data_IF_607178741013
#
_entry.id   IF_607178741013
#
_cell.length_a   1.000
_cell.length_b   1.000
_cell.length_c   1.000
_cell.angle_alpha   90.00
_cell.angle_beta   90.00
_cell.angle_gamma   90.00
#
_symmetry.space_group_name_H-M   'P 1'
#
loop_
_entity.id
_entity.type
_entity.pdbx_description
1 polymer ?
#
# COMPACT_ATOMS: atom_id res chain seq x y z
N UNK A 1 25.09 3.09 -18.05
CA UNK A 1 24.36 4.08 -16.66
C UNK A 1 22.86 4.38 -17.08
N UNK A 2 21.98 4.80 -16.31
CA UNK A 2 21.08 5.12 -16.22
C UNK A 2 21.06 6.22 -16.16
N UNK A 3 19.68 6.75 -17.29
CA UNK A 3 19.06 8.22 -17.10
C UNK A 3 18.27 8.72 -16.08
N UNK A 4 17.70 7.45 -15.59
CA UNK A 4 16.37 7.65 -14.49
C UNK A 4 17.45 7.59 -13.09
N UNK A 5 16.41 8.27 -11.89
CA UNK A 5 17.19 8.57 -10.76
C UNK A 5 16.32 7.91 -9.48
N UNK A 6 15.61 7.31 -10.44
CA UNK A 6 14.57 6.08 -9.14
C UNK A 6 13.21 6.76 -9.60
N UNK A 7 12.11 6.47 -8.06
CA UNK A 7 10.64 6.81 -8.40
C UNK A 7 10.35 8.04 -8.18
N UNK A 8 9.65 8.62 -8.47
CA UNK A 8 9.04 9.86 -8.70
C UNK A 8 7.80 9.46 -7.77
N UNK A 9 6.61 9.35 -8.26
CA UNK A 9 5.86 8.48 -7.78
C UNK A 9 5.21 7.78 -8.53
N UNK A 10 4.51 6.70 -7.54
CA UNK A 10 3.22 5.50 -8.14
C UNK A 10 1.52 5.92 -7.91
N UNK A 11 1.04 5.61 -9.07
CA UNK A 11 0.17 6.11 -9.10
C UNK A 11 -0.99 4.25 -9.42
N UNK A 12 -1.97 4.70 -8.19
CA UNK A 12 -3.26 3.17 -7.85
C UNK A 12 -4.24 3.74 -8.35
N UNK A 13 -5.09 2.72 -8.88
CA UNK A 13 -6.38 3.02 -9.18
C UNK A 13 -6.85 2.39 -7.95
N UNK A 14 -7.91 2.90 -7.23
CA UNK A 14 -8.51 2.50 -6.24
C UNK A 14 -10.07 1.94 -5.99
N UNK A 15 -10.83 1.30 -5.55
CA UNK A 15 -12.10 1.10 -5.45
C UNK A 15 -12.56 1.69 -4.70
N UNK A 16 -12.15 2.44 -3.68
CA UNK A 16 -12.91 3.20 -2.35
C UNK A 16 -11.82 4.26 -2.49
N UNK A 17 -11.80 5.59 -2.79
CA UNK A 17 -10.76 6.30 -2.59
C UNK A 17 -10.59 6.54 -1.59
N UNK A 18 -11.84 6.99 -0.32
CA UNK A 18 -11.79 7.33 1.25
C UNK A 18 -11.19 6.87 2.02
N UNK A 19 -11.43 4.66 1.49
CA UNK A 19 -11.19 3.93 2.51
C UNK A 19 -9.76 4.03 2.42
N UNK A 20 -9.33 3.91 1.52
CA UNK A 20 -7.57 3.42 0.67
C UNK A 20 -6.92 4.72 1.56
N UNK A 21 -7.38 6.19 1.36
CA UNK A 21 -6.87 7.57 1.45
C UNK A 21 -6.73 7.47 3.14
N UNK A 22 -7.68 6.72 4.09
CA UNK A 22 -7.73 6.73 5.46
C UNK A 22 -6.79 6.12 5.49
N UNK A 23 -7.12 4.37 5.33
CA UNK A 23 -5.88 3.39 5.48
C UNK A 23 -4.64 4.38 5.61
N UNK A 24 -3.74 4.76 4.53
CA UNK A 24 -2.55 5.27 4.58
C UNK A 24 -2.46 6.51 5.52
N UNK A 25 -3.50 7.55 5.64
CA UNK A 25 -3.48 8.51 6.89
C UNK A 25 -3.21 8.03 8.07
N UNK A 26 -4.21 7.11 8.50
CA UNK A 26 -5.02 6.39 9.88
C UNK A 26 -3.90 5.67 10.35
N UNK A 27 -3.42 4.85 9.74
CA UNK A 27 -3.01 3.28 9.72
C UNK A 27 -1.75 3.28 9.96
N UNK A 28 -1.14 4.22 9.12
CA UNK A 28 0.22 3.72 8.50
C UNK A 28 0.80 5.46 8.92
N UNK A 29 0.19 6.31 9.21
CA UNK A 29 0.02 7.66 9.60
C UNK A 29 0.97 8.55 8.64
N UNK A 30 0.74 8.73 7.37
CA UNK A 30 1.45 9.28 5.98
C UNK A 30 0.53 10.59 6.06
N UNK A 31 0.58 11.27 5.20
CA UNK A 31 0.06 13.03 4.80
C UNK A 31 -0.72 12.91 3.34
N UNK A 32 -1.92 13.58 3.48
CA UNK A 32 -2.33 13.33 2.49
C UNK A 32 -2.06 15.16 1.70
N UNK A 33 -1.92 15.04 0.72
CA UNK A 33 -1.96 16.07 -0.12
C UNK A 33 -2.73 16.07 -1.91
N UNK A 34 -2.85 17.26 -2.11
CA UNK A 34 -3.59 17.27 -3.80
C UNK A 34 -5.12 16.55 -4.07
N UNK A 35 -5.85 16.78 -3.11
CA UNK A 35 -6.91 15.77 -2.94
C UNK A 35 -7.80 16.94 -4.09
N UNK A 36 -8.81 16.04 -5.42
CA UNK A 36 -9.21 16.92 -6.40
C UNK A 36 -10.41 16.27 -6.63
N UNK A 37 -11.43 16.38 -5.99
CA UNK A 37 -13.03 15.66 -6.23
C UNK A 37 -13.76 15.95 -7.47
N UNK A 38 -13.13 16.38 -8.33
CA UNK A 38 -13.34 16.48 -9.82
C UNK A 38 -13.33 15.05 -10.56
N UNK A 39 -12.01 14.07 -10.15
CA UNK A 39 -11.61 13.39 -10.96
C UNK A 39 -12.27 11.57 -10.08
N UNK A 40 -12.53 11.30 -8.86
CA UNK A 40 -11.57 12.27 -7.84
C UNK A 40 -10.36 11.64 -7.54
N UNK A 41 -9.50 12.13 -6.87
CA UNK A 41 -8.11 11.53 -6.57
C UNK A 41 -7.12 12.69 -5.54
N UNK A 42 -6.44 11.75 -4.60
CA UNK A 42 -5.66 12.45 -4.02
C UNK A 42 -4.07 11.94 -3.98
N UNK A 43 -3.37 12.66 -2.61
CA UNK A 43 -1.58 11.31 -2.61
C UNK A 43 -1.64 11.25 -1.24
N UNK A 44 -0.84 10.14 -0.39
CA UNK A 44 -0.76 10.57 0.20
C UNK A 44 1.31 9.60 0.10
N UNK A 45 1.79 9.99 1.05
CA UNK A 45 2.94 10.39 1.11
C UNK A 45 3.64 10.09 3.00
N UNK A 46 4.55 9.30 2.95
CA UNK A 46 5.62 9.03 3.68
C UNK A 46 6.77 9.95 4.24
N UNK A 47 6.77 11.02 3.50
CA UNK A 47 8.07 11.89 3.08
C UNK A 47 9.25 11.27 2.34
N UNK A 48 9.21 10.27 1.62
CA UNK A 48 10.15 9.16 0.84
C UNK A 48 9.31 9.05 -0.05
N UNK A 49 8.10 8.31 -0.12
CA UNK A 49 7.39 7.19 -1.36
C UNK A 49 6.31 8.16 -1.05
N UNK A 50 5.76 8.99 -2.76
CA UNK A 50 4.24 9.01 -3.28
C UNK A 50 3.50 8.69 -3.64
N UNK A 51 2.51 8.22 -3.13
CA UNK A 51 1.86 7.53 -4.03
C UNK A 51 0.23 8.47 -4.20
N UNK A 52 -0.34 8.39 -5.47
CA UNK A 52 -1.34 8.88 -6.26
C UNK A 52 -2.57 8.26 -5.81
N UNK A 53 -3.52 8.13 -6.00
CA UNK A 53 -4.97 7.49 -5.61
C UNK A 53 -5.75 7.67 -6.67
N UNK A 54 -6.23 7.17 -7.19
CA UNK A 54 -6.99 7.67 -8.11
C UNK A 54 -8.51 6.70 -8.29
N UNK A 55 -9.51 7.22 -8.33
CA UNK A 55 -10.95 6.54 -8.02
C UNK A 55 -11.07 5.51 -9.34
N UNK A 56 -11.76 4.78 -9.22
CA UNK A 56 -12.07 3.90 -10.33
C UNK A 56 -13.29 4.38 -10.84
N UNK A 57 -13.55 4.29 -12.64
CA UNK A 57 -15.30 5.03 -12.32
C UNK A 57 -15.88 3.50 -11.82
N UNK A 58 -16.71 3.49 -11.31
CA UNK A 58 -17.69 2.79 -10.53
C UNK A 58 -18.69 2.15 -11.45
N UNK A 59 -19.27 3.44 -12.53
CA UNK A 59 -19.99 3.03 -14.05
C UNK A 59 -19.69 2.42 -14.82
N UNK A 60 -18.61 2.06 -14.69
CA UNK A 60 -17.58 0.84 -15.53
C UNK A 60 -17.30 -0.46 -15.17
N UNK A 61 -17.47 -1.40 -15.70
CA UNK A 61 -17.37 -2.89 -15.39
C UNK A 61 -15.94 -3.42 -15.40
N UNK A 62 -15.36 -2.76 -14.23
CA UNK A 62 -13.86 -3.39 -14.08
C UNK A 62 -13.62 -4.84 -13.03
N UNK A 63 -12.46 -4.93 -13.37
CA UNK A 63 -11.68 -6.20 -12.40
C UNK A 63 -11.55 -5.74 -11.32
N UNK A 64 -12.13 -6.65 -10.28
CA UNK A 64 -11.13 -6.36 -9.19
C UNK A 64 -9.58 -6.75 -9.13
N UNK A 65 -8.84 -6.31 -8.19
CA UNK A 65 -7.35 -6.19 -8.57
C UNK A 65 -6.85 -8.17 -8.28
N UNK A 66 -6.31 -8.51 -8.94
CA UNK A 66 -5.80 -10.05 -8.99
C UNK A 66 -4.70 -9.90 -9.93
N UNK A 67 -3.33 -10.31 -9.14
CA UNK A 67 -2.29 -10.56 -9.58
C UNK A 67 -1.63 -11.62 -10.18
N UNK A 68 -2.73 -12.99 -10.20
CA UNK A 68 -2.49 -14.05 -10.48
C UNK A 68 -3.01 -14.05 -12.26
N UNK A 69 -3.92 -12.95 -12.70
CA UNK A 69 -4.48 -12.87 -13.77
C UNK A 69 -4.38 -11.48 -14.35
N UNK A 70 -3.98 -10.92 -13.94
CA UNK A 70 -4.39 -9.09 -14.77
C UNK A 70 -2.74 -8.86 -14.70
N UNK A 71 -2.22 -8.34 -16.00
CA UNK A 71 -1.26 -7.63 -15.49
C UNK A 71 -1.45 -6.46 -14.96
N UNK A 72 -0.38 -6.04 -14.41
CA UNK A 72 -0.45 -4.99 -13.49
C UNK A 72 0.66 -4.75 -12.05
N UNK A 73 0.36 -4.62 -11.06
CA UNK A 73 1.05 -4.59 -10.06
C UNK A 73 0.49 -6.10 -9.44
N UNK A 74 1.79 -6.16 -9.02
CA UNK A 74 1.80 -7.82 -8.27
C UNK A 74 1.74 -7.67 -6.83
N UNK A 75 2.47 -6.76 -6.46
CA UNK A 75 2.44 -5.96 -4.77
C UNK A 75 3.44 -4.84 -4.63
N UNK A 76 2.93 -3.98 -3.68
CA UNK A 76 3.53 -2.61 -3.21
C UNK A 76 4.62 -3.21 -2.06
N UNK A 77 5.77 -2.94 -1.90
CA UNK A 77 6.39 -3.24 -0.93
C UNK A 77 7.43 -2.13 -0.09
N UNK A 78 6.97 -1.87 1.12
CA UNK A 78 7.09 -0.75 1.67
C UNK A 78 7.60 -0.95 2.79
N UNK A 79 8.86 0.03 3.30
CA UNK A 79 9.72 -0.37 4.33
C UNK A 79 9.46 0.19 5.62
N UNK A 80 9.62 -0.36 6.85
CA UNK A 80 9.78 -0.31 7.76
C UNK A 80 10.64 0.11 8.52
N UNK A 81 10.80 1.04 9.81
CA UNK A 81 12.09 1.58 10.59
C UNK A 81 12.73 0.39 11.59
N UNK A 82 11.93 -0.08 12.15
CA UNK A 82 12.19 -1.39 12.85
C UNK A 82 11.58 -2.52 12.91
N UNK A 83 11.92 -3.55 13.48
CA UNK A 83 10.56 -5.08 13.86
C UNK A 83 9.70 -4.40 14.92
N UNK A 84 9.78 -3.68 15.79
CA UNK A 84 8.57 -3.42 16.96
C UNK A 84 8.19 -2.20 15.73
N UNK A 85 8.01 -1.54 15.01
CA UNK A 85 7.05 -0.88 14.27
C UNK A 85 6.76 -1.79 13.22
N UNK A 86 6.68 -2.99 12.75
CA UNK A 86 6.09 -3.60 12.04
C UNK A 86 5.02 -4.65 12.69
N UNK A 87 5.91 -5.23 14.15
CA UNK A 87 4.72 -5.55 14.66
C UNK A 87 3.12 -4.87 14.98
N UNK A 88 3.91 -3.43 15.56
CA UNK A 88 2.73 -2.32 15.96
C UNK A 88 1.46 -2.30 14.41
N UNK A 89 2.58 -1.92 13.56
CA UNK A 89 1.26 -1.85 12.58
C UNK A 89 0.70 -3.02 11.92
N UNK A 90 1.48 -4.22 12.29
CA UNK A 90 0.76 -5.35 11.74
C UNK A 90 -1.00 -5.33 12.71
N UNK A 91 -0.64 -4.95 13.84
CA UNK A 91 -1.78 -5.33 15.12
C UNK A 91 -2.91 -4.30 14.30
N UNK A 92 -2.25 -2.86 13.99
CA UNK A 92 -3.40 -1.69 13.97
C UNK A 92 -4.01 -2.44 12.58
N UNK A 93 -3.35 -3.07 11.38
CA UNK A 93 -4.34 -3.54 10.33
C UNK A 93 -4.47 -4.67 10.51
N UNK A 94 -4.46 -5.84 11.39
CA UNK A 94 -5.30 -6.80 11.91
C UNK A 94 -6.81 -6.97 12.38
N UNK A 95 -6.55 -5.27 13.03
CA UNK A 95 -8.25 -5.12 13.38
C UNK A 95 -8.89 -4.20 12.53
N UNK A 96 -8.30 -3.89 11.30
CA UNK A 96 -8.69 -3.15 10.16
C UNK A 96 -9.97 -4.00 9.72
N UNK A 97 -11.85 -3.42 9.76
CA UNK A 97 -12.16 -3.95 9.31
C UNK A 97 -12.32 -4.55 7.03
N UNK A 98 -11.76 -3.60 6.86
CA UNK A 98 -11.24 -3.52 5.36
C UNK A 98 -10.05 -4.02 4.94
N UNK A 99 -9.08 -4.33 5.77
CA UNK A 99 -7.94 -5.40 5.41
C UNK A 99 -8.05 -6.66 5.56
N UNK A 100 -7.38 -7.53 4.50
CA UNK A 100 -7.05 -8.93 4.62
C UNK A 100 -5.89 -8.79 4.76
N UNK A 101 -5.36 -9.81 5.61
CA UNK A 101 -5.00 -10.73 6.12
C UNK A 101 -3.92 -11.43 5.32
N UNK A 102 -2.75 -12.03 4.29
CA UNK A 102 -2.50 -13.04 3.35
C UNK A 102 -1.18 -13.92 4.64
N UNK A 103 -0.90 -12.86 5.06
CA UNK A 103 0.43 -14.28 6.78
C UNK A 103 1.00 -12.67 7.20
N UNK A 104 0.70 -13.07 8.42
CA UNK A 104 1.18 -12.08 9.57
C UNK A 104 2.99 -12.15 9.41
N UNK A 105 3.92 -10.78 10.08
CA UNK A 105 5.10 -10.99 10.15
C UNK A 105 5.69 -11.96 10.29
N UNK A 106 6.96 -12.48 9.30
CA UNK A 106 7.94 -13.92 9.70
C UNK A 106 8.79 -13.69 8.82
N UNK A 107 10.33 -13.96 8.61
CA UNK A 107 11.17 -14.10 8.13
C UNK A 107 11.53 -14.27 7.05
N UNK A 108 11.58 -13.62 5.93
CA UNK A 108 12.11 -13.60 4.49
C UNK A 108 13.15 -14.78 4.56
N UNK A 109 12.94 -15.82 3.83
CA UNK A 109 14.08 -16.74 3.38
C UNK A 109 14.82 -16.99 4.78
N UNK A 110 14.41 -17.18 5.84
CA UNK A 110 15.30 -17.23 6.81
C UNK A 110 15.93 -15.96 7.88
N UNK A 111 15.76 -14.90 7.17
CA UNK A 111 16.04 -13.71 7.60
C UNK A 111 17.24 -13.14 7.03
N UNK A 112 18.27 -11.78 7.51
CA UNK A 112 17.67 -11.24 8.71
C UNK A 112 16.39 -10.35 8.20
N UNK A 113 15.70 -10.07 6.92
CA UNK A 113 14.56 -9.56 6.83
C UNK A 113 13.55 -9.92 7.27
N UNK A 114 12.40 -8.96 7.61
CA UNK A 114 10.85 -9.66 8.33
C UNK A 114 9.66 -8.89 7.49
N UNK A 115 9.10 -9.45 6.90
CA UNK A 115 7.68 -9.07 6.27
C UNK A 115 6.30 -9.16 6.84
N UNK A 116 5.35 -9.06 6.41
CA UNK A 116 3.66 -9.51 6.20
C UNK A 116 3.13 -8.64 4.87
N UNK A 117 2.30 -9.54 4.48
CA UNK A 117 1.49 -9.20 3.20
C UNK A 117 0.21 -9.22 3.98
N UNK A 118 -0.51 -7.73 3.02
CA UNK A 118 -1.80 -7.81 3.57
C UNK A 118 -2.61 -7.41 2.04
N UNK A 119 -3.81 -7.47 1.83
CA UNK A 119 -4.49 -6.61 0.80
C UNK A 119 -4.80 -5.13 2.06
N UNK A 120 -4.89 -3.93 1.35
CA UNK A 120 -5.47 -2.39 1.80
C UNK A 120 -6.91 -2.70 1.27
N UNK A 121 -7.72 -1.37 2.10
CA UNK A 121 -8.95 -1.46 1.85
C UNK A 121 -9.73 -2.16 0.40
N UNK A 122 -8.77 -1.13 -0.73
CA UNK A 122 -9.24 -1.37 -2.09
C UNK A 122 -9.18 -3.06 -2.87
N UNK A 123 -8.20 -3.24 -2.20
CA UNK A 123 -7.94 -5.26 -2.09
C UNK A 123 -6.77 -4.89 -2.81
N UNK A 124 -5.56 -3.99 -3.38
CA UNK A 124 -4.29 -4.22 -3.47
C UNK A 124 -3.63 -4.51 -2.78
N UNK A 125 -2.54 -5.32 -3.20
CA UNK A 125 -1.48 -6.23 -2.44
C UNK A 125 -0.55 -5.41 -1.73
N UNK A 126 -0.30 -5.30 -0.46
CA UNK A 126 0.79 -4.91 -0.38
C UNK A 126 1.39 -5.26 1.23
N UNK A 127 3.27 -5.26 0.97
CA UNK A 127 4.05 -5.35 1.62
C UNK A 127 4.68 -4.88 2.50
N UNK A 128 4.75 -5.08 4.08
CA UNK A 128 5.28 -4.16 4.71
C UNK A 128 6.67 -5.41 5.24
N UNK A 129 7.90 -4.54 5.18
CA UNK A 129 9.11 -5.24 5.30
C UNK A 129 9.79 -4.47 6.03
N UNK A 130 10.66 -5.03 7.00
CA UNK A 130 11.97 -4.59 7.60
C UNK A 130 13.21 -5.47 6.57
N UNK A 131 13.76 -4.61 7.02
CA UNK A 131 15.24 -5.06 6.06
C UNK A 131 16.36 -5.96 7.13
N UNK A 132 16.67 -5.72 8.16
CA UNK A 132 16.62 -6.57 9.14
C UNK A 132 18.04 -5.46 9.74
N UNK A 133 19.00 -6.00 10.99
CA UNK A 133 19.90 -5.31 10.44
C UNK A 133 21.52 -5.72 9.89
#
# INVERSE_FOLDING_TARGET
MSGTIGLNHLGLSVQNLEASKSFFVDVLGWEESGYDPSYPRTAVSDGKLRLTLWQVDQSLNGAGFDRKRNVGLHHLAIQVESELKLDELYRRIVDHPKCTIEFAPELLSGGPRKHMMFNEPSGLRLELIWQGN
#
